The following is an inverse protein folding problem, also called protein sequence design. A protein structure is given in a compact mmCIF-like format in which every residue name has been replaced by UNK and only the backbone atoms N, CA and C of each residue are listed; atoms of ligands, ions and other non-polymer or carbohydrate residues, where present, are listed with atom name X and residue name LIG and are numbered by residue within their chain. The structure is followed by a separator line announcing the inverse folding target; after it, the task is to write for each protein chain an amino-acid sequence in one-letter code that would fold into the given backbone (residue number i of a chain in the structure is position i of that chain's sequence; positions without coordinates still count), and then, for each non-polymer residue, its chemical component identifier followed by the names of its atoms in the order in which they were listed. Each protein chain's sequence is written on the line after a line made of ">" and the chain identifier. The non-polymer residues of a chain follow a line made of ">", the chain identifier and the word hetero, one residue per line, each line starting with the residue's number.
data_IF_174139168083
#
_entry.id   IF_174139168083
#
_cell.length_a   1.000
_cell.length_b   1.000
_cell.length_c   1.000
_cell.angle_alpha   90.00
_cell.angle_beta   90.00
_cell.angle_gamma   90.00
#
_symmetry.space_group_name_H-M   'P 1'
#
loop_
_entity.id
_entity.type
_entity.pdbx_description
1 polymer ?
#
# COMPACT_ATOMS: atom_id res chain seq x y z
N UNK A 1 7.29 1.80 7.51
CA UNK A 1 8.85 3.07 6.64
C UNK A 1 10.00 1.71 7.08
N UNK A 2 10.71 1.74 5.95
CA UNK A 2 11.95 0.77 5.96
C UNK A 2 13.12 1.26 4.60
N UNK A 3 13.98 0.49 5.06
CA UNK A 3 15.06 0.66 3.60
C UNK A 3 15.60 -0.63 2.78
N UNK A 4 14.90 -0.35 1.92
CA UNK A 4 15.17 -1.34 0.23
C UNK A 4 16.63 -1.48 0.64
N UNK A 5 17.42 -2.58 1.37
CA UNK A 5 18.86 -2.98 1.28
C UNK A 5 19.76 -3.95 -0.11
N UNK A 6 20.10 -2.64 -1.12
CA UNK A 6 20.62 -3.51 -1.91
C UNK A 6 21.93 -3.84 -2.16
N UNK A 7 23.21 -4.73 -2.49
CA UNK A 7 24.22 -4.96 -2.34
C UNK A 7 25.25 -3.51 -2.57
N UNK A 8 25.13 -2.50 -3.34
CA UNK A 8 25.56 -0.95 -3.30
C UNK A 8 24.97 0.17 -3.22
N UNK A 9 23.42 -0.23 -2.81
CA UNK A 9 22.66 1.26 -2.19
C UNK A 9 21.51 0.38 -1.53
N UNK A 10 20.85 1.67 -1.09
CA UNK A 10 19.77 1.41 -0.13
C UNK A 10 18.93 2.61 -0.32
N UNK A 11 17.42 2.05 -0.26
CA UNK A 11 16.79 2.96 -0.90
C UNK A 11 15.14 2.85 -0.01
N UNK A 12 14.72 3.93 0.45
CA UNK A 12 13.78 3.87 1.25
C UNK A 12 12.54 3.96 0.80
N UNK A 13 11.92 2.98 1.16
CA UNK A 13 10.99 2.42 0.91
C UNK A 13 9.84 1.48 1.95
N UNK A 14 8.84 0.54 1.21
CA UNK A 14 7.30 0.10 2.23
C UNK A 14 6.37 0.57 1.54
N UNK A 15 5.98 -0.15 1.34
CA UNK A 15 4.30 -0.06 0.53
C UNK A 15 2.95 1.43 1.28
N UNK A 16 3.60 0.98 2.57
CA UNK A 16 2.40 2.17 3.36
C UNK A 16 3.39 3.65 2.65
N UNK A 17 4.53 3.68 3.32
CA UNK A 17 5.09 5.41 3.11
C UNK A 17 5.25 5.77 1.75
N UNK A 18 5.58 4.82 0.69
CA UNK A 18 5.21 4.88 -0.97
C UNK A 18 3.69 5.75 -1.02
N UNK A 19 2.73 4.75 -0.84
CA UNK A 19 1.30 5.18 -0.67
C UNK A 19 0.90 7.15 -0.03
N UNK A 20 1.73 6.75 1.23
CA UNK A 20 1.56 8.18 1.36
C UNK A 20 2.25 9.61 1.25
N UNK A 21 3.54 9.28 0.46
CA UNK A 21 4.64 9.99 -0.23
C UNK A 21 3.82 10.47 -1.65
N UNK A 22 3.07 9.89 -2.17
CA UNK A 22 2.38 9.75 -3.30
C UNK A 22 0.94 10.68 -3.25
N UNK A 23 0.30 10.20 -2.14
CA UNK A 23 -0.89 11.39 -1.66
C UNK A 23 -0.29 12.37 -0.89
N UNK A 24 0.67 12.75 0.02
CA UNK A 24 1.23 13.87 -0.78
C UNK A 24 1.67 14.84 -1.14
N UNK A 25 2.13 14.11 -2.28
CA UNK A 25 2.36 14.46 -3.40
C UNK A 25 1.66 15.40 -4.40
N UNK A 26 0.48 14.73 -4.41
CA UNK A 26 -0.98 15.14 -5.00
C UNK A 26 -1.79 15.85 -4.41
N UNK A 27 -1.22 16.50 -2.97
CA UNK A 27 -1.80 17.64 -2.50
C UNK A 27 -2.81 17.51 -1.08
N UNK A 28 -2.37 16.15 -0.70
CA UNK A 28 -3.39 15.32 0.62
C UNK A 28 -3.01 15.63 1.87
N UNK A 29 -3.35 16.13 2.71
CA UNK A 29 -2.67 16.15 4.54
C UNK A 29 -2.60 14.45 4.70
N UNK A 30 -1.21 13.89 4.55
CA UNK A 30 -1.20 12.52 5.16
C UNK A 30 -0.42 12.38 6.39
N UNK A 31 -0.70 11.56 7.06
CA UNK A 31 0.14 11.24 7.87
C UNK A 31 0.32 9.77 8.57
N UNK A 32 1.87 9.92 8.31
CA UNK A 32 2.33 8.39 8.10
C UNK A 32 2.44 7.68 9.88
N UNK A 33 1.98 6.43 10.39
CA UNK A 33 1.82 6.02 11.69
C UNK A 33 2.77 5.23 11.11
N UNK A 34 3.97 5.24 12.53
CA UNK A 34 5.18 3.82 11.74
C UNK A 34 5.96 4.27 12.93
N UNK A 35 7.34 3.31 13.32
CA UNK A 35 8.24 3.47 14.21
C UNK A 35 9.73 3.15 13.90
N UNK A 36 10.72 3.96 14.02
CA UNK A 36 11.72 4.02 13.77
C UNK A 36 12.81 3.47 15.01
N UNK A 37 14.29 2.82 14.71
CA UNK A 37 15.32 2.83 15.56
C UNK A 37 15.31 4.42 16.11
N UNK A 38 16.46 4.65 16.91
CA UNK A 38 17.56 5.53 17.39
C UNK A 38 18.22 5.29 17.01
N UNK A 39 18.43 5.15 15.48
CA UNK A 39 20.11 4.94 14.51
C UNK A 39 20.09 5.68 13.22
N UNK A 40 20.82 5.62 12.74
CA UNK A 40 21.53 6.36 11.64
C UNK A 40 20.54 6.17 10.28
N UNK A 41 20.00 4.94 10.37
CA UNK A 41 18.71 4.90 9.15
C UNK A 41 17.73 5.60 9.80
N UNK A 42 17.00 5.12 10.92
CA UNK A 42 15.42 5.80 11.12
C UNK A 42 16.29 7.50 10.89
N UNK A 43 17.04 8.00 11.70
CA UNK A 43 17.03 9.57 11.05
C UNK A 43 17.40 10.19 9.98
N UNK A 44 17.93 9.26 8.99
CA UNK A 44 17.69 9.43 7.17
C UNK A 44 16.42 9.10 6.64
N UNK A 45 15.23 8.38 7.17
CA UNK A 45 14.07 7.79 6.77
C UNK A 45 13.59 9.45 6.84
N UNK A 46 13.56 9.68 8.70
CA UNK A 46 12.37 11.29 8.54
C UNK A 46 13.30 12.64 8.18
N UNK A 47 14.98 12.47 7.31
CA UNK A 47 15.02 13.21 6.70
C UNK A 47 14.42 13.41 5.40
N UNK A 48 14.52 12.28 4.87
CA UNK A 48 13.38 11.64 3.50
C UNK A 48 12.09 12.53 3.30
N UNK A 49 10.86 11.81 4.19
CA UNK A 49 10.42 11.97 4.71
C UNK A 49 10.10 13.80 4.33
N UNK A 50 10.77 14.39 5.13
CA UNK A 50 10.72 15.79 5.31
C UNK A 50 10.88 16.08 4.10
N UNK A 51 11.87 15.85 3.18
CA UNK A 51 11.88 16.39 1.81
C UNK A 51 10.49 16.41 1.04
N UNK A 52 9.67 15.41 1.03
CA UNK A 52 8.26 15.43 0.79
C UNK A 52 6.99 16.26 1.51
N UNK A 53 7.29 17.30 2.84
CA UNK A 53 6.94 17.79 3.37
C UNK A 53 6.00 17.03 4.34
N UNK A 54 5.86 16.03 4.16
CA UNK A 54 5.45 14.40 5.63
C UNK A 54 5.52 15.29 7.01
N UNK A 55 4.55 15.17 7.55
CA UNK A 55 4.68 15.10 9.31
C UNK A 55 5.55 14.07 9.74
N UNK A 56 6.12 14.16 10.64
CA UNK A 56 6.83 13.25 11.63
C UNK A 56 6.12 12.77 12.86
N UNK A 57 5.41 13.46 13.22
CA UNK A 57 4.46 13.63 14.42
C UNK A 57 3.85 11.93 14.85
N UNK A 58 3.48 11.15 14.11
CA UNK A 58 2.73 9.76 14.20
C UNK A 58 4.19 8.76 14.68
N UNK A 59 5.35 9.51 14.40
CA UNK A 59 6.67 8.17 13.68
C UNK A 59 7.16 8.53 15.39
N UNK A 60 7.14 7.09 15.54
CA UNK A 60 7.57 6.78 17.32
C UNK A 60 9.37 6.62 16.65
N UNK A 61 9.81 6.91 17.75
CA UNK A 61 11.61 6.41 18.01
C UNK A 61 11.68 4.81 19.10
N UNK A 62 12.38 4.10 18.56
CA UNK A 62 12.52 2.89 19.16
C UNK A 62 14.08 3.31 19.79
N UNK A 63 13.91 2.59 21.00
CA UNK A 63 15.65 2.84 21.48
C UNK A 63 15.97 1.23 21.81
N UNK A 64 15.46 0.37 21.22
CA UNK A 64 15.81 -1.78 21.56
C UNK A 64 16.07 -2.29 20.22
N UNK A 65 14.51 -1.50 19.16
CA UNK A 65 14.93 -2.16 17.81
C UNK A 65 15.20 -1.72 17.03
N UNK A 66 15.88 -1.82 15.75
CA UNK A 66 16.75 -1.31 14.88
C UNK A 66 15.66 -0.66 13.70
N UNK A 67 15.85 -0.06 13.26
CA UNK A 67 14.79 1.09 11.53
C UNK A 67 14.82 -0.16 10.74
N UNK A 68 13.51 -0.65 10.30
CA UNK A 68 13.11 -1.51 9.84
C UNK A 68 14.02 -1.60 8.28
N UNK A 69 14.32 -2.67 7.94
CA UNK A 69 14.82 -3.24 6.06
C UNK A 69 14.16 -4.28 5.64
N UNK A 70 14.48 -4.59 4.47
CA UNK A 70 14.55 -5.84 3.57
C UNK A 70 16.00 -5.51 3.08
N UNK A 71 16.51 -6.92 2.99
CA UNK A 71 17.79 -7.21 2.13
C UNK A 71 17.35 -7.99 0.77
N UNK A 72 18.18 -7.22 -0.30
CA UNK A 72 17.86 -7.54 -1.67
C UNK A 72 18.69 -7.74 -2.06
N UNK A 73 18.99 -9.31 -2.49
CA UNK A 73 20.23 -9.75 -3.01
C UNK A 73 20.19 -9.96 -4.05
N UNK A 74 20.75 -8.82 -5.04
CA UNK A 74 20.33 -9.27 -7.02
C UNK A 74 21.00 -9.72 -7.51
N UNK A 75 22.12 -10.30 -7.24
CA UNK A 75 23.58 -10.85 -7.70
C UNK A 75 22.86 -12.09 -8.59
N UNK A 76 21.59 -12.77 -8.67
CA UNK A 76 21.19 -13.88 -9.53
C UNK A 76 19.88 -12.95 -9.99
N UNK A 77 20.07 -12.13 -10.91
CA UNK A 77 18.67 -11.58 -11.70
C UNK A 77 17.01 -12.29 -11.97
N UNK A 78 17.56 -13.85 -12.02
CA UNK A 78 16.61 -14.19 -11.98
C UNK A 78 15.89 -14.95 -10.65
N UNK A 79 16.73 -15.04 -9.88
CA UNK A 79 16.18 -15.48 -8.75
C UNK A 79 16.51 -14.36 -7.49
N UNK A 80 15.96 -13.18 -7.66
CA UNK A 80 15.98 -12.06 -6.61
C UNK A 80 15.47 -12.93 -5.51
N UNK A 81 16.42 -12.49 -4.26
CA UNK A 81 15.75 -12.95 -2.93
C UNK A 81 15.25 -11.58 -1.91
N UNK A 82 13.97 -11.86 -1.33
CA UNK A 82 13.79 -10.73 -0.23
C UNK A 82 14.12 -11.32 0.90
N UNK A 83 14.94 -10.52 1.81
CA UNK A 83 14.71 -10.97 3.32
C UNK A 83 13.94 -9.94 3.99
N UNK A 84 13.03 -9.63 4.87
CA UNK A 84 12.67 -8.93 5.26
C UNK A 84 12.85 -9.21 6.60
N UNK A 85 13.93 -8.22 7.75
CA UNK A 85 14.35 -8.03 8.75
C UNK A 85 12.60 -8.48 10.20
N UNK A 86 13.48 -9.49 11.14
CA UNK A 86 12.68 -8.88 12.05
C UNK A 86 13.62 -9.29 13.33
N UNK A 87 13.52 -9.21 14.39
CA UNK A 87 12.19 -7.82 14.82
C UNK A 87 12.93 -6.82 14.32
N UNK A 88 12.37 -5.75 14.23
CA UNK A 88 12.68 -4.17 14.00
C UNK A 88 11.60 -3.43 14.76
N UNK A 89 11.92 -2.06 14.68
CA UNK A 89 11.15 -0.79 15.28
C UNK A 89 9.62 -0.92 14.84
N UNK A 90 9.36 -1.06 13.82
CA UNK A 90 7.88 -0.89 13.34
C UNK A 90 7.18 -2.40 13.35
N UNK A 91 7.59 -3.47 14.31
CA UNK A 91 6.79 -4.17 14.95
C UNK A 91 6.12 -4.11 16.16
N UNK A 92 6.77 -3.04 16.40
CA UNK A 92 6.50 -2.56 18.20
C UNK A 92 6.14 -1.05 17.94
N UNK A 93 4.91 -0.74 17.19
CA UNK A 93 4.11 0.38 17.13
C UNK A 93 3.12 0.38 18.24
N UNK A 94 3.10 1.72 18.92
CA UNK A 94 1.99 1.51 20.52
C UNK A 94 1.00 2.13 20.19
N UNK A 95 -0.03 1.95 21.15
CA UNK A 95 -1.12 2.61 20.60
C UNK A 95 -0.90 4.08 21.87
N UNK A 96 -1.69 5.44 21.02
CA UNK A 96 -1.44 6.34 22.37
C UNK A 96 -2.49 7.41 22.34
N UNK A 97 -2.74 8.01 22.99
CA UNK A 97 -3.82 9.20 22.85
C UNK A 97 -3.41 9.77 21.69
N UNK A 98 -2.21 10.13 21.10
CA UNK A 98 -2.23 11.09 19.79
C UNK A 98 -2.68 10.30 18.72
N UNK A 99 -2.34 9.06 18.20
CA UNK A 99 -3.08 7.96 17.27
C UNK A 99 -4.19 7.86 17.35
N UNK A 100 -4.58 7.62 18.68
CA UNK A 100 -6.95 7.51 18.92
C UNK A 100 -7.32 8.90 18.52
N UNK A 101 -6.02 9.44 18.74
CA UNK A 101 -7.10 11.19 17.87
C UNK A 101 -7.18 11.16 16.29
N UNK A 102 -6.12 11.14 15.89
CA UNK A 102 -5.97 11.17 14.54
C UNK A 102 -6.35 10.28 13.76
N UNK A 103 -6.71 8.53 14.10
CA UNK A 103 -7.61 8.04 13.51
C UNK A 103 -9.55 7.99 13.46
N UNK A 104 -9.34 8.85 14.22
CA UNK A 104 -11.13 9.28 14.38
C UNK A 104 -11.24 10.36 13.60
N UNK A 105 -10.35 11.36 13.21
CA UNK A 105 -10.75 12.57 12.31
C UNK A 105 -10.32 12.68 10.44
N UNK A 106 -9.91 11.56 10.26
CA UNK A 106 -9.11 11.28 9.29
C UNK A 106 -10.49 10.98 8.65
N UNK A 107 -10.27 11.45 6.69
CA UNK A 107 -11.36 10.94 6.05
C UNK A 107 -10.94 9.03 5.73
N UNK A 108 -9.44 9.01 5.51
CA UNK A 108 -9.24 7.01 5.72
C UNK A 108 -7.97 6.93 6.05
N UNK A 109 -8.02 5.48 6.52
CA UNK A 109 -7.03 4.63 6.73
C UNK A 109 -6.18 3.53 5.57
N UNK A 110 -5.45 4.36 5.44
CA UNK A 110 -4.68 2.73 4.61
C UNK A 110 -3.69 1.87 5.37
N UNK A 111 -3.91 0.57 4.96
CA UNK A 111 -3.05 -0.55 5.70
C UNK A 111 -2.90 -1.81 4.98
N UNK A 112 -1.69 -2.24 5.59
CA UNK A 112 -1.49 -3.59 4.70
C UNK A 112 -1.07 -4.68 5.62
N UNK A 113 -1.26 -5.97 5.06
CA UNK A 113 -0.68 -7.61 5.99
C UNK A 113 0.03 -7.31 6.79
N UNK A 114 1.59 -6.25 6.32
CA UNK A 114 2.56 -6.66 7.08
C UNK A 114 2.98 -6.22 8.38
N UNK A 115 2.04 -5.12 8.23
CA UNK A 115 2.25 -4.36 9.49
C UNK A 115 1.26 -4.83 10.50
N UNK A 116 0.77 -6.15 10.55
CA UNK A 116 0.20 -6.97 11.38
C UNK A 116 0.85 -7.98 11.93
N UNK A 117 2.51 -8.31 11.11
CA UNK A 117 2.87 -9.66 11.43
C UNK A 117 3.45 -9.67 12.60
N UNK A 118 3.65 -8.79 14.13
CA UNK A 118 3.81 -8.69 15.32
C UNK A 118 2.88 -8.47 15.67
N UNK A 119 2.50 -8.95 17.44
CA UNK A 119 1.38 -9.02 18.16
C UNK A 119 1.17 -7.12 18.85
N UNK A 120 2.32 -6.49 18.66
CA UNK A 120 2.21 -5.12 19.25
C UNK A 120 1.41 -4.02 18.44
N UNK A 121 2.20 -4.12 16.99
CA UNK A 121 1.65 -3.45 15.92
C UNK A 121 0.44 -3.47 15.59
N UNK A 122 0.27 -5.15 15.94
CA UNK A 122 -1.47 -5.77 15.16
C UNK A 122 -2.09 -5.00 16.27
N UNK A 123 -2.12 -4.93 17.51
CA UNK A 123 -2.85 -4.53 18.26
C UNK A 123 -3.30 -3.16 18.37
N UNK A 124 -2.31 -2.37 18.29
CA UNK A 124 -1.98 -1.17 17.74
C UNK A 124 -3.27 -0.85 16.26
N UNK A 125 -3.13 -1.17 15.11
CA UNK A 125 -3.45 -1.94 13.78
C UNK A 125 -4.94 -1.52 13.96
N UNK A 126 -5.10 -2.72 14.80
CA UNK A 126 -6.66 -3.64 15.14
C UNK A 126 -7.83 -2.40 15.90
N UNK A 127 -7.07 -1.22 16.86
CA UNK A 127 -7.10 -0.41 17.62
C UNK A 127 -7.68 0.70 16.87
N UNK A 128 -6.91 1.10 15.55
CA UNK A 128 -7.21 2.11 14.63
C UNK A 128 -8.04 1.79 13.84
N UNK A 129 -8.17 0.74 13.51
CA UNK A 129 -9.29 0.04 12.27
C UNK A 129 -10.73 -0.18 13.20
N UNK A 130 -10.87 0.08 14.62
CA UNK A 130 -12.09 0.33 15.21
C UNK A 130 -12.97 2.03 15.10
N UNK A 131 -12.28 2.83 14.39
CA UNK A 131 -12.38 3.97 14.18
C UNK A 131 -13.33 3.87 13.15
N UNK A 132 -14.22 5.35 13.13
CA UNK A 132 -15.28 5.42 11.87
C UNK A 132 -15.21 6.24 10.60
N UNK A 133 -14.00 5.98 10.15
CA UNK A 133 -13.54 5.87 9.37
C UNK A 133 -13.13 5.02 7.93
N UNK A 134 -12.93 5.53 6.58
CA UNK A 134 -13.21 4.42 5.39
C UNK A 134 -11.38 3.85 5.58
N UNK A 135 -11.68 2.72 5.59
CA UNK A 135 -10.77 1.70 5.61
C UNK A 135 -10.21 0.79 4.66
N UNK A 136 -9.28 1.27 3.83
CA UNK A 136 -8.52 1.02 2.66
C UNK A 136 -7.65 0.00 2.71
N UNK A 137 -7.42 -1.51 2.58
CA UNK A 137 -6.24 -2.50 2.98
C UNK A 137 -5.87 -2.86 1.56
N UNK A 138 -5.08 -2.44 1.14
CA UNK A 138 -3.94 -3.33 0.35
C UNK A 138 -3.39 -4.59 0.32
N UNK A 139 -3.80 -5.57 0.43
CA UNK A 139 -3.50 -6.73 1.25
C UNK A 139 -1.94 -6.63 1.45
N UNK A 140 -1.35 -6.76 0.14
CA UNK A 140 0.16 -6.73 -0.58
C UNK A 140 1.04 -7.65 0.60
N UNK A 141 0.63 -8.94 0.08
CA UNK A 141 1.06 -10.24 0.90
C UNK A 141 2.48 -10.63 1.01
N UNK A 142 3.36 -11.19 1.99
CA UNK A 142 4.40 -11.29 2.41
C UNK A 142 4.66 -12.28 2.64
N UNK A 143 4.87 -13.41 2.20
CA UNK A 143 5.73 -14.86 2.99
C UNK A 143 6.63 -14.88 3.70
N UNK A 144 6.90 -15.39 5.30
CA UNK A 144 5.82 -15.66 5.76
C UNK A 144 4.55 -15.17 6.60
N UNK A 145 4.28 -14.22 6.42
CA UNK A 145 4.69 -12.93 7.48
C UNK A 145 2.59 -12.83 7.38
N UNK A 146 2.02 -13.87 7.46
CA UNK A 146 0.23 -14.47 7.14
C UNK A 146 -0.31 -15.58 7.42
N UNK A 147 -1.32 -15.75 7.79
CA UNK A 147 -2.01 -16.38 8.10
C UNK A 147 -3.10 -16.89 7.48
N UNK A 148 -4.33 -17.86 7.37
CA UNK A 148 -5.71 -17.26 7.32
C UNK A 148 -6.59 -16.71 8.01
N UNK A 149 -6.33 -17.10 9.49
CA UNK A 149 -6.50 -16.33 10.55
C UNK A 149 -6.35 -14.69 10.30
N UNK A 150 -5.38 -14.21 10.45
CA UNK A 150 -5.25 -12.74 9.54
C UNK A 150 -5.52 -12.60 8.87
N UNK A 151 -5.78 -12.60 7.86
CA UNK A 151 -6.34 -12.79 6.99
C UNK A 151 -7.64 -12.35 6.86
N UNK A 152 -8.24 -13.01 7.72
CA UNK A 152 -9.53 -13.36 7.71
C UNK A 152 -9.89 -11.88 8.98
N UNK A 153 -9.41 -11.36 9.78
CA UNK A 153 -9.12 -10.39 10.81
C UNK A 153 -9.28 -9.12 9.92
N UNK A 154 -8.18 -8.80 8.88
CA UNK A 154 -8.01 -7.94 8.40
C UNK A 154 -9.15 -7.62 7.16
N UNK A 155 -9.56 -8.81 6.21
CA UNK A 155 -10.41 -8.33 5.46
C UNK A 155 -11.41 -8.02 5.90
N UNK A 156 -11.74 -8.01 7.35
CA UNK A 156 -13.29 -8.05 7.67
C UNK A 156 -13.75 -7.15 8.34
N UNK A 157 -12.31 -6.29 8.69
CA UNK A 157 -12.13 -5.02 8.61
C UNK A 157 -12.46 -3.93 7.64
N UNK A 158 -11.88 -4.29 6.26
CA UNK A 158 -11.79 -3.22 5.52
C UNK A 158 -13.10 -2.71 4.70
N UNK A 159 -13.05 -1.53 4.45
CA UNK A 159 -14.25 -1.37 4.21
C UNK A 159 -13.91 -1.64 2.31
N UNK A 160 -12.88 -0.98 1.57
CA UNK A 160 -12.06 -1.60 0.45
C UNK A 160 -10.87 -2.19 0.53
N UNK A 161 -11.22 -3.30 -0.18
CA UNK A 161 -9.57 -4.21 -0.65
C UNK A 161 -9.18 -3.53 -1.97
N UNK A 162 -8.09 -3.83 -2.16
CA UNK A 162 -6.65 -3.54 -3.06
C UNK A 162 -6.24 -4.70 -3.39
N UNK A 163 -6.02 -5.75 -4.20
CA UNK A 163 -5.32 -6.76 -4.84
C UNK A 163 -4.54 -6.84 -5.64
N UNK A 164 -3.92 -7.66 -6.14
CA UNK A 164 -3.31 -8.01 -7.91
C UNK A 164 -3.60 -9.32 -7.98
N UNK A 165 -3.70 -9.90 -9.30
CA UNK A 165 -3.57 -11.29 -9.40
C UNK A 165 -3.09 -12.43 -8.93
N UNK A 166 -1.86 -12.34 -8.26
CA UNK A 166 -1.65 -13.28 -7.45
C UNK A 166 -1.95 -13.69 -6.19
N UNK A 167 -2.11 -12.39 -5.89
CA UNK A 167 -2.89 -12.55 -4.54
C UNK A 167 -4.74 -12.75 -4.83
N UNK A 168 -4.90 -12.19 -5.64
CA UNK A 168 -6.78 -13.59 -5.68
C UNK A 168 -6.81 -14.22 -6.12
N UNK A 169 -5.40 -15.20 -6.87
CA UNK A 169 -5.05 -16.36 -6.39
C UNK A 169 -4.75 -17.33 -5.29
N UNK A 170 -4.24 -16.56 -4.43
CA UNK A 170 -4.15 -16.90 -3.44
C UNK A 170 -5.52 -16.84 -2.13
N UNK A 171 -5.96 -15.75 -2.32
CA UNK A 171 -7.13 -15.66 -1.39
C UNK A 171 -8.53 -17.21 -2.07
N UNK A 172 -8.00 -16.63 -3.32
CA UNK A 172 -9.11 -18.09 -4.28
C UNK A 172 -8.94 -19.65 -3.68
N UNK A 173 -7.87 -19.90 -3.07
CA UNK A 173 -7.43 -21.33 -2.14
C UNK A 173 -7.69 -21.28 -1.02
N UNK A 174 -7.59 -20.01 -0.30
CA UNK A 174 -7.93 -19.81 0.97
C UNK A 174 -9.73 -20.07 1.06
N UNK A 175 -10.71 -19.30 0.65
CA UNK A 175 -11.93 -19.26 0.43
C UNK A 175 -13.00 -20.20 -0.47
N UNK A 176 -12.27 -20.83 -1.25
CA UNK A 176 -12.57 -21.52 -2.43
C UNK A 176 -13.83 -20.93 -3.35
N UNK A 177 -12.72 -19.99 -4.07
CA UNK A 177 -13.61 -18.22 -4.70
C UNK A 177 -13.74 -19.54 -6.32
N UNK A 178 -14.89 -18.64 -6.90
CA UNK A 178 -14.45 -18.81 -8.31
C UNK A 178 -13.05 -19.24 -9.25
N UNK A 179 -12.95 -19.70 -10.10
CA UNK A 179 -11.59 -19.46 -10.71
C UNK A 179 -11.51 -18.28 -11.97
N UNK A 180 -13.00 -17.82 -12.29
CA UNK A 180 -13.25 -16.41 -12.95
C UNK A 180 -13.31 -15.11 -12.13
N UNK A 181 -12.25 -14.25 -12.40
CA UNK A 181 -12.01 -13.35 -11.89
C UNK A 181 -13.37 -12.42 -11.43
N UNK A 182 -14.27 -12.09 -12.31
CA UNK A 182 -14.94 -11.62 -11.99
C UNK A 182 -16.40 -11.93 -11.01
N UNK A 183 -16.38 -13.19 -11.04
CA UNK A 183 -16.91 -14.34 -9.82
C UNK A 183 -16.40 -14.03 -8.79
N UNK A 184 -14.80 -14.55 -8.63
CA UNK A 184 -14.37 -14.50 -7.19
C UNK A 184 -14.37 -13.24 -6.65
N UNK A 185 -14.10 -12.10 -7.67
CA UNK A 185 -14.18 -10.56 -6.52
C UNK A 185 -15.53 -10.33 -5.99
N UNK A 186 -16.92 -10.74 -7.02
CA UNK A 186 -17.80 -11.31 -6.47
C UNK A 186 -18.17 -11.73 -5.14
N UNK A 187 -17.89 -13.16 -5.00
CA UNK A 187 -17.56 -13.81 -4.06
C UNK A 187 -17.01 -13.16 -2.64
N UNK A 188 -15.83 -12.35 -2.85
CA UNK A 188 -15.11 -11.98 -1.81
C UNK A 188 -16.01 -10.64 -1.59
N UNK A 189 -16.38 -10.27 -2.38
CA UNK A 189 -17.50 -9.02 -1.51
C UNK A 189 -18.56 -9.03 -0.96
N UNK A 190 -19.40 -10.52 -1.27
CA UNK A 190 -20.09 -10.84 -0.37
C UNK A 190 -19.45 -11.69 1.00
N UNK A 191 -18.43 -12.02 0.89
CA UNK A 191 -18.35 -12.57 1.74
C UNK A 191 -17.61 -11.81 3.49
N UNK A 192 -17.06 -11.07 2.84
CA UNK A 192 -16.07 -9.56 3.54
C UNK A 192 -17.40 -8.54 4.07
N UNK A 193 -18.22 -8.43 2.89
CA UNK A 193 -19.15 -7.12 2.80
C UNK A 193 -18.04 -5.94 2.49
N UNK A 194 -17.40 -6.06 1.44
CA UNK A 194 -16.49 -4.47 0.78
C UNK A 194 -17.35 -3.92 -0.03
N UNK A 195 -17.13 -2.57 0.10
CA UNK A 195 -18.19 -1.81 -0.53
C UNK A 195 -17.22 -1.56 -1.77
N UNK A 196 -15.91 -1.94 -2.03
CA UNK A 196 -14.98 -2.28 -2.99
C UNK A 196 -14.34 -2.79 -3.36
N UNK A 197 -13.99 -3.51 -4.31
CA UNK A 197 -12.68 -4.55 -4.67
C UNK A 197 -11.86 -3.58 -5.67
N UNK A 198 -10.85 -3.62 -5.67
CA UNK A 198 -10.25 -3.53 -7.11
C UNK A 198 -8.70 -4.01 -6.68
N UNK A 199 -9.20 -4.69 -7.97
CA UNK A 199 -7.64 -5.40 -8.51
C UNK A 199 -6.57 -4.87 -9.62
N UNK A 200 -5.84 -5.11 -9.74
CA UNK A 200 -4.70 -4.49 -10.33
C UNK A 200 -4.23 -6.00 -11.35
N UNK A 201 -4.00 -5.76 -12.52
CA UNK A 201 -3.60 -7.09 -13.54
C UNK A 201 -2.21 -6.55 -14.31
N UNK A 202 -1.31 -6.03 -13.94
CA UNK A 202 -0.21 -5.98 -14.55
C UNK A 202 -0.10 -4.60 -15.57
N UNK A 203 0.24 -5.24 -16.71
CA UNK A 203 0.51 -4.66 -18.32
C UNK A 203 -1.05 -4.71 -18.37
N UNK A 204 -2.02 -4.90 -17.98
CA UNK A 204 -3.60 -5.18 -18.56
C UNK A 204 -4.59 -4.43 -18.18
N UNK A 205 -4.12 -3.47 -17.01
CA UNK A 205 -4.72 -2.25 -16.37
C UNK A 205 -5.06 -2.72 -14.59
N UNK A 206 -6.33 -2.23 -14.81
CA UNK A 206 -7.41 -2.73 -13.58
C UNK A 206 -8.74 -3.12 -13.54
N UNK A 207 -9.58 -3.20 -12.67
CA UNK A 207 -11.15 -4.09 -12.62
C UNK A 207 -11.48 -3.10 -11.38
N UNK A 208 -12.33 -2.84 -10.85
CA UNK A 208 -13.56 -2.49 -9.95
C UNK A 208 -14.63 -3.36 -9.68
N UNK A 209 -14.65 -4.15 -8.82
CA UNK A 209 -15.94 -4.42 -8.43
C UNK A 209 -16.53 -3.84 -7.30
N UNK A 210 -17.87 -3.37 -7.85
CA UNK A 210 -18.99 -2.45 -6.50
C UNK A 210 -20.46 -2.89 -7.00
N UNK A 211 -21.06 -3.53 -5.99
CA UNK A 211 -22.77 -3.39 -6.29
C UNK A 211 -23.15 -4.29 -7.30
N UNK A 212 -22.77 -5.41 -7.59
CA UNK A 212 -22.41 -6.52 -9.06
C UNK A 212 -21.90 -5.66 -10.25
N UNK A 213 -21.45 -4.54 -10.22
CA UNK A 213 -21.15 -4.53 -11.85
C UNK A 213 -19.17 -4.27 -11.73
N UNK A 214 -18.76 -4.55 -13.11
CA UNK A 214 -17.56 -4.07 -12.86
C UNK A 214 -16.69 -3.41 -13.81
N UNK A 215 -15.96 -2.43 -13.47
CA UNK A 215 -15.68 -1.18 -14.21
C UNK A 215 -14.07 -1.50 -14.37
N UNK A 216 -13.46 -1.96 -15.90
CA UNK A 216 -12.36 -2.20 -16.34
C UNK A 216 -11.68 -0.79 -16.86
N UNK A 217 -10.41 -1.34 -16.90
CA UNK A 217 -9.56 -0.36 -17.72
C UNK A 217 -8.49 -1.01 -18.10
N UNK A 218 -7.70 -0.69 -19.59
CA UNK A 218 -6.88 -1.65 -19.89
C UNK A 218 -5.31 -2.04 -19.80
N UNK A 219 -5.46 -0.33 -18.71
CA UNK A 219 -3.79 0.28 -18.49
C UNK A 219 -3.25 1.37 -19.54
N UNK A 220 -2.01 1.75 -19.40
CA UNK A 220 -1.63 2.36 -20.45
C UNK A 220 -0.08 1.94 -20.90
N UNK A 221 -0.05 1.76 -21.91
CA UNK A 221 1.37 1.47 -22.70
C UNK A 221 1.91 2.33 -22.70
N UNK A 222 3.52 2.12 -21.63
CA UNK A 222 4.11 2.56 -21.29
C UNK A 222 5.85 1.68 -21.18
N UNK A 223 6.93 2.31 -21.91
CA UNK A 223 8.16 1.77 -21.95
C UNK A 223 8.49 1.64 -20.25
N UNK A 224 8.41 -0.30 -19.64
CA UNK A 224 8.48 -0.03 -18.12
C UNK A 224 10.33 0.09 -17.72
N UNK A 225 10.58 0.60 -16.78
CA UNK A 225 11.94 0.36 -16.09
C UNK A 225 12.21 -0.13 -14.97
N UNK A 226 11.09 0.18 -14.09
CA UNK A 226 11.12 -0.08 -13.06
C UNK A 226 9.64 -0.62 -12.42
N UNK A 227 8.94 -1.81 -11.59
CA UNK A 227 7.53 -1.84 -11.12
C UNK A 227 7.46 -1.66 -9.91
N UNK A 228 8.79 -1.55 -9.04
CA UNK A 228 8.72 -1.07 -7.82
C UNK A 228 7.94 -0.01 -7.19
N UNK A 229 6.91 0.26 -6.49
CA UNK A 229 5.96 0.94 -6.13
C UNK A 229 5.12 1.45 -7.34
N UNK A 230 4.93 0.51 -8.43
CA UNK A 230 3.68 0.81 -9.61
C UNK A 230 2.05 0.62 -8.82
N UNK A 231 2.21 0.03 -7.83
CA UNK A 231 0.92 -0.50 -7.05
C UNK A 231 0.50 0.33 -6.17
N UNK A 232 1.64 0.94 -5.31
CA UNK A 232 1.60 1.66 -4.39
C UNK A 232 1.01 3.13 -5.13
N UNK A 233 1.43 3.79 -5.93
CA UNK A 233 1.10 4.66 -7.04
C UNK A 233 -0.27 4.95 -7.49
N UNK A 234 -0.50 3.43 -7.99
CA UNK A 234 -1.90 3.21 -8.55
C UNK A 234 -2.75 3.42 -6.92
N UNK A 235 -2.62 2.80 -6.06
CA UNK A 235 -3.43 3.13 -5.14
C UNK A 235 -3.66 4.40 -4.67
N UNK A 236 -2.52 5.23 -4.43
CA UNK A 236 -2.21 6.20 -4.24
C UNK A 236 -3.44 7.19 -5.21
N UNK A 237 -3.52 7.20 -6.30
CA UNK A 237 -4.74 7.74 -7.11
C UNK A 237 -5.77 7.48 -7.14
N UNK A 238 -5.90 6.59 -6.91
CA UNK A 238 -7.31 5.87 -6.64
C UNK A 238 -7.41 6.58 -5.56
N UNK A 239 -6.89 6.42 -4.32
CA UNK A 239 -7.51 7.08 -3.27
C UNK A 239 -7.97 8.58 -3.11
N UNK A 240 -6.68 9.30 -3.90
CA UNK A 240 -6.94 10.92 -4.64
C UNK A 240 -8.23 11.11 -5.16
N UNK A 241 -8.72 9.75 -6.18
CA UNK A 241 -9.91 10.34 -6.73
C UNK A 241 -10.65 9.85 -6.43
N UNK A 242 -11.01 8.86 -5.45
CA UNK A 242 -12.35 8.48 -4.53
C UNK A 242 -12.71 9.37 -3.14
N UNK A 243 -11.85 10.05 -2.89
CA UNK A 243 -12.14 10.48 -1.82
C UNK A 243 -12.29 12.14 -2.22
N UNK A 244 -12.15 12.64 -3.77
CA UNK A 244 -12.71 13.74 -4.41
C UNK A 244 -13.64 13.28 -5.13
N UNK A 245 -14.30 12.11 -4.46
CA UNK A 245 -16.04 12.11 -5.44
C UNK A 245 -16.01 12.02 -6.72
N UNK A 246 -15.20 11.52 -6.97
CA UNK A 246 -14.99 10.97 -8.96
C UNK A 246 -15.74 10.13 -9.50
N UNK A 247 -16.33 9.85 -10.48
CA UNK A 247 -16.25 8.47 -11.09
C UNK A 247 -16.00 7.20 -10.74
N UNK A 248 -15.83 5.80 -10.66
CA UNK A 248 -15.45 4.75 -10.49
C UNK A 248 -14.65 4.99 -12.01
N UNK A 249 -15.27 5.08 -13.20
CA UNK A 249 -14.66 5.12 -14.39
C UNK A 249 -13.51 6.01 -14.26
N UNK A 250 -13.40 7.12 -13.64
CA UNK A 250 -12.21 8.36 -13.70
C UNK A 250 -11.06 8.08 -12.45
N UNK A 251 -12.16 7.82 -11.74
CA UNK A 251 -10.93 7.01 -10.41
C UNK A 251 -10.09 6.04 -10.97
N UNK A 252 -10.43 5.15 -11.75
CA UNK A 252 -9.73 3.95 -12.51
C UNK A 252 -8.80 4.53 -13.66
N UNK A 253 -9.05 5.41 -13.96
CA UNK A 253 -8.28 5.77 -15.33
C UNK A 253 -7.18 6.52 -14.47
N UNK A 254 -7.29 7.51 -13.76
CA UNK A 254 -6.38 8.35 -13.09
C UNK A 254 -5.28 7.26 -12.47
N UNK A 255 -5.87 6.31 -11.66
CA UNK A 255 -4.85 5.27 -11.23
C UNK A 255 -4.25 4.54 -11.90
N UNK A 256 -5.02 3.85 -12.69
CA UNK A 256 -3.93 3.29 -14.09
C UNK A 256 -2.73 4.05 -14.83
N UNK A 257 -3.59 5.60 -14.79
CA UNK A 257 -2.13 6.58 -15.38
C UNK A 257 -1.09 6.57 -14.31
N UNK A 258 -1.52 7.23 -13.45
CA UNK A 258 0.17 7.23 -12.45
C UNK A 258 0.44 6.33 -11.89
N UNK A 259 0.19 5.00 -12.00
CA UNK A 259 0.66 3.49 -11.77
C UNK A 259 1.93 3.55 -12.89
N UNK A 260 1.22 4.06 -14.23
CA UNK A 260 1.77 3.26 -15.48
C UNK A 260 2.69 4.42 -15.86
N UNK A 261 2.88 5.74 -15.30
CA UNK A 261 3.49 6.94 -14.77
C UNK A 261 5.13 6.29 -14.01
N UNK A 262 4.97 6.10 -12.79
CA UNK A 262 5.50 5.45 -12.08
C UNK A 262 6.81 4.79 -12.22
N UNK A 263 5.91 3.26 -13.46
CA UNK A 263 6.54 2.49 -13.82
C UNK A 263 7.33 3.06 -14.60
N UNK A 264 7.43 3.82 -15.26
CA UNK A 264 8.82 4.41 -16.35
C UNK A 264 9.91 5.36 -15.30
N UNK A 265 9.76 5.26 -14.60
CA UNK A 265 11.15 5.75 -13.41
C UNK A 265 11.99 4.62 -12.70
N UNK A 266 13.17 4.81 -12.15
CA UNK A 266 13.64 4.13 -11.30
C UNK A 266 12.92 4.36 -9.61
N UNK A 267 13.07 2.99 -9.07
CA UNK A 267 12.17 3.48 -7.76
C UNK A 267 10.78 3.71 -7.48
N UNK A 268 10.11 3.24 -6.39
CA UNK A 268 9.20 3.44 -6.33
C UNK A 268 8.41 5.00 -5.99
N UNK A 269 9.04 6.28 -5.92
CA UNK A 269 8.67 6.94 -5.16
C UNK A 269 9.71 8.46 -6.22
N UNK A 270 9.63 8.79 -7.35
CA UNK A 270 9.92 9.46 -8.46
C UNK A 270 9.25 10.55 -8.57
N UNK A 271 9.79 11.77 -8.42
CA UNK A 271 9.45 13.32 -8.91
C UNK A 271 8.82 13.18 -10.09
N UNK A 272 7.79 14.06 -10.26
CA UNK A 272 6.16 14.13 -11.10
C UNK A 272 5.69 14.97 -11.22
N UNK A 273 5.23 15.59 -12.52
CA UNK A 273 4.54 16.63 -12.13
C UNK A 273 2.62 16.27 -12.26
N UNK A 274 1.83 17.30 -12.58
CA UNK A 274 0.73 17.02 -13.02
C UNK A 274 0.23 16.60 -14.43
N UNK A 275 0.94 17.56 -15.10
CA UNK A 275 0.92 17.20 -16.77
C UNK A 275 1.91 15.98 -16.64
N UNK A 276 2.63 15.01 -16.44
CA UNK A 276 3.00 13.98 -16.74
C UNK A 276 2.05 13.37 -16.83
N UNK A 277 1.33 13.06 -15.80
CA UNK A 277 0.15 11.92 -15.32
C UNK A 277 -1.16 12.55 -16.34
N UNK A 278 -1.35 13.74 -17.21
CA UNK A 278 -1.77 13.90 -18.54
C UNK A 278 -1.74 13.63 -19.24
N UNK A 279 -0.10 13.36 -19.73
CA UNK A 279 0.37 12.90 -20.65
C UNK A 279 0.24 11.78 -20.90
N UNK A 280 0.35 10.87 -20.15
CA UNK A 280 0.03 9.10 -19.79
C UNK A 280 -1.67 9.44 -20.06
N UNK A 281 -2.64 10.31 -19.83
CA UNK A 281 -4.00 10.14 -20.00
C UNK A 281 -4.48 9.76 -21.09
N UNK A 282 -3.39 10.79 -22.02
CA UNK A 282 -3.35 11.22 -23.22
C UNK A 282 -3.14 10.60 -24.42
N UNK A 283 -2.64 9.53 -23.97
CA UNK A 283 -2.42 8.29 -24.97
C UNK A 283 -3.40 7.52 -25.58
#
# INVERSE_FOLDING_TARGET
>A
MLWDVFPKESIAGGAPMNVALHLQHLGLDVKMISKIGDDKSGRKLLSFIEKFGMSEDLIQIDNEFPTGSVLINDEDKENIKYEIVKPVAWDHIQWNQQIDRESRIVDAVVFGSLAARDEESRQTLFKILDSPVLKILDINLRPPFYTADLLDKLLTKADILKINEDELTLLANFYDLPNQMDGALEKLSELFSFELVCITLGSNGAAIYQDGEIIKHPGYPVSVKDTVGSGDAFLAGFIYKYLSKESLEKTLDFACALGALVATFNGGTPQYKAEDIRSIMDM
#
